data_IF_179734377516
#
_entry.id   IF_179734377516
#
_cell.length_a   1.000
_cell.length_b   1.000
_cell.length_c   1.000
_cell.angle_alpha   90.00
_cell.angle_beta   90.00
_cell.angle_gamma   90.00
#
_symmetry.space_group_name_H-M   'P 1'
#
loop_
_entity.id
_entity.type
_entity.pdbx_description
1 polymer ?
#
# COMPACT_ATOMS: atom_id res chain seq x y z
N UNK A 1 -2.26 -31.20 14.62
CA UNK A 1 -1.79 -29.91 15.44
C UNK A 1 -0.64 -29.55 14.92
N UNK A 2 0.68 -30.57 15.45
CA UNK A 2 1.72 -30.57 15.08
C UNK A 2 2.73 -29.92 14.38
N UNK A 3 1.78 -30.69 13.02
CA UNK A 3 2.45 -30.43 11.22
C UNK A 3 2.29 -28.59 10.98
N UNK A 4 1.10 -27.98 11.74
CA UNK A 4 0.38 -27.07 11.44
C UNK A 4 1.46 -26.18 12.02
N UNK A 5 1.84 -26.49 13.18
CA UNK A 5 2.65 -25.88 14.75
C UNK A 5 4.28 -25.65 13.80
N UNK A 6 4.56 -27.02 13.32
CA UNK A 6 5.77 -26.61 12.53
C UNK A 6 5.87 -26.02 11.10
N UNK A 7 5.02 -25.67 10.27
CA UNK A 7 4.92 -25.01 8.92
C UNK A 7 5.02 -23.86 9.72
N UNK A 8 4.02 -23.28 10.76
CA UNK A 8 4.39 -22.15 11.19
C UNK A 8 5.45 -21.26 11.92
N UNK A 9 6.40 -22.02 12.69
CA UNK A 9 7.83 -22.54 12.50
C UNK A 9 8.89 -21.48 11.92
N UNK A 10 8.52 -22.88 10.68
CA UNK A 10 9.24 -22.71 9.50
C UNK A 10 9.42 -21.36 8.93
N UNK A 11 8.03 -20.95 8.58
CA UNK A 11 7.84 -19.52 7.99
C UNK A 11 8.48 -17.98 8.56
N UNK A 12 8.44 -18.18 10.09
CA UNK A 12 8.66 -17.33 10.98
C UNK A 12 10.18 -17.59 10.62
N UNK A 13 10.74 -18.72 11.10
CA UNK A 13 12.44 -18.66 10.58
C UNK A 13 12.88 -17.90 10.01
N UNK A 14 12.32 -18.48 8.74
CA UNK A 14 12.90 -17.85 7.26
C UNK A 14 12.09 -16.08 7.02
N UNK A 15 11.11 -15.51 7.61
CA UNK A 15 11.17 -14.28 7.77
C UNK A 15 11.97 -13.32 8.83
N UNK A 16 12.33 -14.23 9.80
CA UNK A 16 13.35 -13.44 10.91
C UNK A 16 14.41 -14.03 10.07
N UNK A 17 15.10 -15.03 9.37
CA UNK A 17 16.32 -14.79 8.61
C UNK A 17 16.31 -13.54 7.89
N UNK A 18 15.06 -13.68 6.24
CA UNK A 18 15.39 -12.21 5.58
C UNK A 18 15.97 -10.71 6.22
N UNK A 19 14.74 -10.51 7.46
CA UNK A 19 15.24 -9.31 8.19
C UNK A 19 16.57 -9.27 8.78
N UNK A 20 17.21 -10.19 9.45
CA UNK A 20 18.35 -9.93 9.53
C UNK A 20 19.73 -10.04 8.27
N UNK A 21 18.83 -10.49 7.16
CA UNK A 21 19.83 -10.04 6.10
C UNK A 21 19.56 -8.88 5.38
N UNK A 22 18.42 -8.26 5.57
CA UNK A 22 18.30 -7.00 5.03
C UNK A 22 19.13 -6.19 6.04
N UNK A 23 18.90 -6.26 7.40
CA UNK A 23 19.39 -5.25 8.57
C UNK A 23 21.58 -5.49 8.20
N UNK A 24 22.10 -7.12 7.62
CA UNK A 24 23.11 -6.67 7.54
C UNK A 24 23.53 -6.37 6.22
N UNK A 25 22.72 -6.64 5.31
CA UNK A 25 22.86 -5.97 4.05
C UNK A 25 23.46 -4.84 3.56
N UNK A 26 24.47 -4.64 2.73
CA UNK A 26 25.32 -3.59 2.08
C UNK A 26 24.27 -2.84 1.03
N UNK A 27 23.89 -3.54 0.50
CA UNK A 27 22.19 -2.83 -0.45
C UNK A 27 21.14 -3.80 -0.12
N UNK A 28 20.48 -3.22 1.09
CA UNK A 28 19.07 -3.84 1.23
C UNK A 28 18.04 -3.65 0.52
N UNK A 29 18.17 -2.15 -0.27
CA UNK A 29 17.03 -2.53 -1.87
C UNK A 29 17.03 -3.44 -2.79
N UNK A 30 18.42 -3.99 -2.96
CA UNK A 30 18.23 -5.00 -4.31
C UNK A 30 18.09 -6.11 -3.52
N UNK A 31 18.35 -6.84 -2.36
CA UNK A 31 18.06 -7.57 -2.05
C UNK A 31 16.67 -8.07 -1.41
N UNK A 32 16.06 -6.80 -0.92
CA UNK A 32 14.74 -6.65 -0.93
C UNK A 32 13.61 -6.96 -2.27
N UNK A 33 14.11 -6.04 -3.38
CA UNK A 33 13.86 -6.50 -4.83
C UNK A 33 13.64 -7.81 -4.93
N UNK A 34 14.77 -8.68 -4.78
CA UNK A 34 15.22 -9.84 -5.06
C UNK A 34 14.09 -10.96 -4.20
N UNK A 35 13.89 -10.71 -3.22
CA UNK A 35 13.22 -11.56 -2.62
C UNK A 35 11.77 -11.24 -1.90
N UNK A 36 11.46 -10.00 -2.98
CA UNK A 36 9.77 -9.29 -2.67
C UNK A 36 8.95 -10.14 -2.26
N UNK A 37 8.62 -11.37 -2.74
CA UNK A 37 7.73 -12.22 -2.55
C UNK A 37 7.55 -12.70 -1.51
N UNK A 38 8.86 -12.50 -0.55
CA UNK A 38 8.72 -12.78 0.83
C UNK A 38 8.28 -11.96 1.91
N UNK A 39 8.36 -10.61 0.86
CA UNK A 39 7.86 -9.31 1.35
C UNK A 39 6.30 -9.51 2.03
N UNK A 40 5.51 -10.51 2.85
CA UNK A 40 4.45 -10.41 3.15
C UNK A 40 3.78 -10.18 4.47
N UNK A 41 2.40 -10.12 4.70
CA UNK A 41 1.89 -10.11 6.19
C UNK A 41 2.97 -10.62 7.02
N UNK A 42 3.30 -11.49 6.98
CA UNK A 42 4.38 -12.46 8.25
C UNK A 42 5.15 -11.91 8.62
N UNK A 43 6.07 -11.33 6.98
CA UNK A 43 7.63 -10.41 7.88
C UNK A 43 6.86 -9.25 8.21
N UNK A 44 5.70 -8.21 7.78
CA UNK A 44 5.76 -6.68 8.01
C UNK A 44 4.99 -7.26 9.85
N UNK A 45 4.64 -8.33 10.25
CA UNK A 45 4.54 -8.09 11.38
C UNK A 45 5.14 -8.76 12.35
N UNK A 46 6.44 -9.00 11.71
CA UNK A 46 8.30 -9.67 12.08
C UNK A 46 8.28 -8.19 12.78
N UNK A 47 8.44 -7.42 11.37
CA UNK A 47 9.58 -6.34 11.31
C UNK A 47 8.42 -4.77 12.56
N UNK A 48 7.51 -4.94 12.85
CA UNK A 48 6.61 -4.40 13.61
C UNK A 48 6.91 -4.51 14.82
N UNK A 49 6.79 -5.92 15.38
CA UNK A 49 7.42 -5.99 16.59
C UNK A 49 8.51 -6.32 16.31
N UNK A 50 9.55 -6.33 16.24
CA UNK A 50 10.95 -5.87 16.52
C UNK A 50 11.10 -4.28 16.90
N UNK A 51 10.36 -3.76 15.87
CA UNK A 51 10.44 -2.22 16.52
C UNK A 51 9.53 -1.67 17.14
N UNK A 52 9.15 -2.07 17.76
CA UNK A 52 8.22 -1.64 19.08
C UNK A 52 8.88 -2.47 20.10
N UNK A 53 10.17 -3.51 19.92
CA UNK A 53 10.58 -4.09 20.78
C UNK A 53 12.01 -3.38 21.07
N UNK A 54 12.29 -3.02 20.08
CA UNK A 54 13.92 -1.87 20.30
C UNK A 54 12.97 -0.23 21.08
N UNK A 55 11.86 -0.37 20.29
CA UNK A 55 11.78 1.72 21.11
C UNK A 55 11.30 1.39 22.85
N UNK A 56 10.80 -0.13 23.30
CA UNK A 56 10.33 -0.13 24.70
C UNK A 56 11.95 -0.31 25.29
N UNK A 57 12.58 -1.10 24.91
CA UNK A 57 13.98 -1.28 25.05
C UNK A 57 14.97 -0.30 25.36
N UNK A 58 14.69 1.16 24.89
CA UNK A 58 15.51 2.27 24.27
C UNK A 58 16.15 2.27 23.66
N UNK A 59 16.59 0.94 22.86
CA UNK A 59 17.55 0.91 21.83
C UNK A 59 17.03 1.39 20.37
N UNK A 60 17.37 2.56 20.46
CA UNK A 60 17.30 3.72 19.40
C UNK A 60 18.01 3.60 18.21
N UNK A 61 19.34 2.65 18.11
CA UNK A 61 19.92 2.39 16.76
C UNK A 61 19.10 1.09 16.01
N UNK A 62 18.58 0.35 17.08
CA UNK A 62 18.16 -1.07 16.35
C UNK A 62 16.55 -0.50 15.84
N UNK A 63 16.18 0.92 16.64
CA UNK A 63 14.91 0.92 16.17
C UNK A 63 15.26 1.86 14.77
N UNK A 64 16.22 2.80 14.85
CA UNK A 64 16.34 3.47 13.62
C UNK A 64 16.42 2.69 12.29
N UNK A 65 16.71 1.52 12.61
CA UNK A 65 17.67 0.57 11.61
C UNK A 65 16.46 -0.56 11.11
N UNK A 66 15.96 -0.93 11.62
CA UNK A 66 14.40 -1.42 11.54
C UNK A 66 13.48 -0.44 10.96
N UNK A 67 13.25 1.11 11.43
CA UNK A 67 12.46 1.94 10.53
C UNK A 67 13.07 2.40 9.13
N UNK A 68 14.22 2.23 8.89
CA UNK A 68 14.39 2.32 7.63
C UNK A 68 14.47 0.94 6.75
N UNK A 69 14.57 -0.31 7.42
CA UNK A 69 13.99 -1.46 6.73
C UNK A 69 12.10 -1.77 6.18
N UNK A 70 11.45 -0.85 7.30
CA UNK A 70 10.20 -0.43 6.90
C UNK A 70 9.79 0.20 6.00
N UNK A 71 10.84 1.90 6.24
CA UNK A 71 9.83 2.35 4.96
C UNK A 71 10.31 2.01 3.25
N UNK A 72 11.72 1.57 3.32
CA UNK A 72 11.60 0.74 2.21
C UNK A 72 11.01 -0.33 1.82
N UNK A 73 10.52 -1.63 2.32
CA UNK A 73 9.51 -2.73 2.01
C UNK A 73 7.98 -1.68 1.76
N UNK A 74 7.61 -0.54 2.04
CA UNK A 74 6.88 0.15 1.90
C UNK A 74 7.21 0.88 0.40
N UNK A 75 8.12 1.75 0.27
CA UNK A 75 8.26 2.14 -1.02
C UNK A 75 8.38 1.07 -1.79
N UNK A 76 9.12 -0.37 -1.99
CA UNK A 76 8.95 -1.11 -2.73
C UNK A 76 7.72 -1.61 -3.53
N UNK A 77 6.28 -2.00 -1.95
CA UNK A 77 5.40 -2.16 -2.17
C UNK A 77 4.57 -1.13 -3.25
N UNK A 78 4.44 0.16 -2.33
CA UNK A 78 3.86 1.36 -3.54
C UNK A 78 4.32 1.19 -5.21
N UNK A 79 5.44 1.07 -5.71
CA UNK A 79 6.22 0.92 -6.70
C UNK A 79 5.31 -0.03 -7.70
N UNK A 80 4.89 -1.06 -7.18
CA UNK A 80 4.18 -2.57 -7.53
C UNK A 80 2.61 -2.10 -7.90
N UNK A 81 2.41 -1.09 -6.86
CA UNK A 81 0.51 -0.63 -7.23
C UNK A 81 0.54 -0.44 -8.42
N UNK A 82 -0.62 -0.75 -8.83
CA UNK A 82 -0.65 -0.36 -10.61
C UNK A 82 -1.00 0.87 -10.67
N UNK A 83 -0.78 1.96 -11.90
CA UNK A 83 -1.00 3.17 -11.99
C UNK A 83 -2.25 3.68 -12.00
N UNK A 84 -3.48 3.10 -11.50
CA UNK A 84 -4.67 3.30 -11.29
C UNK A 84 -4.81 3.49 -9.50
N UNK A 85 -4.31 2.59 -9.56
CA UNK A 85 -4.36 2.59 -7.41
C UNK A 85 -3.74 3.51 -7.03
N UNK A 86 -2.32 3.70 -7.41
CA UNK A 86 -1.59 5.02 -7.19
C UNK A 86 -2.27 6.33 -7.21
N UNK A 87 -2.81 6.58 -8.49
CA UNK A 87 -3.86 7.72 -8.61
C UNK A 87 -5.09 7.59 -7.93
N UNK A 88 -5.84 6.73 -7.91
CA UNK A 88 -6.79 6.76 -6.85
C UNK A 88 -5.95 7.17 -5.40
N UNK A 89 -4.77 6.75 -4.66
CA UNK A 89 -4.44 6.75 -3.07
C UNK A 89 -4.01 8.42 -3.56
N UNK A 90 -3.73 9.38 -4.38
CA UNK A 90 -3.55 10.54 -4.68
C UNK A 90 -4.52 11.37 -4.59
N UNK A 91 -5.76 11.13 -5.47
CA UNK A 91 -7.21 11.57 -5.87
C UNK A 91 -7.28 11.30 -3.98
N UNK A 92 -7.64 10.39 -3.58
CA UNK A 92 -8.01 10.22 -1.85
C UNK A 92 -7.28 10.52 -0.47
N UNK A 93 -5.95 11.47 -1.20
CA UNK A 93 -5.19 12.62 -0.54
C UNK A 93 -5.12 13.72 -0.81
N UNK A 94 -5.72 14.41 -1.69
CA UNK A 94 -6.19 16.02 -1.88
C UNK A 94 -7.00 16.21 -0.85
N UNK A 95 -7.17 17.97 -0.51
CA UNK A 95 -7.88 17.98 0.47
C UNK A 95 -9.36 19.43 -0.01
N UNK A 96 -9.43 19.20 -1.47
CA UNK A 96 -10.49 19.71 -2.04
C UNK A 96 -11.17 19.07 -3.60
N UNK A 97 -11.93 19.64 -3.69
CA UNK A 97 -12.68 19.25 -4.94
C UNK A 97 -11.55 20.04 -6.62
N UNK A 98 -11.61 21.40 -6.30
CA UNK A 98 -10.69 21.65 -7.26
C UNK A 98 -9.21 21.05 -7.34
N UNK A 99 -8.41 20.01 -6.84
CA UNK A 99 -7.81 19.33 -6.61
C UNK A 99 -7.85 18.24 -7.28
N UNK A 100 -9.20 17.86 -6.76
CA UNK A 100 -9.31 15.90 -7.71
C UNK A 100 -9.49 16.44 -8.99
N UNK A 101 -10.24 17.54 -9.53
CA UNK A 101 -10.47 17.87 -10.56
C UNK A 101 -8.90 18.18 -11.10
N UNK A 102 -8.12 18.92 -10.79
CA UNK A 102 -7.00 19.25 -11.78
C UNK A 102 -5.76 18.31 -11.60
N UNK A 103 -6.16 17.35 -10.80
CA UNK A 103 -5.02 16.04 -11.02
C UNK A 103 -5.94 14.78 -11.81
N UNK A 104 -7.51 14.89 -11.62
CA UNK A 104 -7.93 14.45 -12.93
C UNK A 104 -8.02 15.00 -14.80
N UNK A 105 -7.58 15.93 -14.83
CA UNK A 105 -7.12 17.07 -15.98
C UNK A 105 -5.41 16.40 -16.37
N UNK A 106 -4.65 16.58 -15.35
CA UNK A 106 -3.42 15.93 -15.47
C UNK A 106 -3.18 14.84 -15.77
N UNK A 107 -3.63 14.20 -15.48
CA UNK A 107 -3.91 12.15 -15.27
C UNK A 107 -5.01 12.01 -16.53
N UNK A 108 -5.20 12.90 -17.34
CA UNK A 108 -6.61 12.17 -18.77
C UNK A 108 -6.51 10.85 -18.91
N UNK A 109 -4.98 10.59 -19.40
CA UNK A 109 -4.71 9.19 -19.81
C UNK A 109 -4.89 7.54 -18.71
N UNK A 110 -5.08 8.40 -17.52
CA UNK A 110 -5.43 7.11 -16.49
C UNK A 110 -6.99 7.42 -16.04
N UNK A 111 -7.84 8.29 -16.13
CA UNK A 111 -9.16 8.53 -16.18
C UNK A 111 -9.67 7.37 -17.30
N UNK A 112 -9.75 6.06 -16.89
CA UNK A 112 -10.54 5.26 -17.92
C UNK A 112 -11.94 4.15 -17.47
N UNK A 113 -12.24 3.86 -18.48
CA UNK A 113 -13.66 2.97 -17.60
C UNK A 113 -12.46 1.51 -16.66
N UNK A 114 -11.61 1.22 -16.73
CA UNK A 114 -10.92 0.14 -15.58
C UNK A 114 -10.79 1.08 -14.57
N UNK A 115 -10.18 2.05 -14.21
CA UNK A 115 -10.46 3.53 -13.09
C UNK A 115 -11.97 3.28 -12.47
N UNK A 116 -12.49 3.69 -13.11
CA UNK A 116 -14.31 4.01 -12.77
C UNK A 116 -14.47 2.83 -12.67
N UNK A 117 -14.13 1.73 -12.94
CA UNK A 117 -15.07 0.07 -12.69
C UNK A 117 -14.01 -0.21 -10.90
N UNK A 118 -12.58 0.08 -10.91
CA UNK A 118 -12.17 0.15 -9.69
C UNK A 118 -12.60 0.68 -8.71
N UNK A 119 -13.17 1.84 -9.25
CA UNK A 119 -13.26 2.92 -7.98
C UNK A 119 -14.80 2.33 -7.73
N UNK A 120 -15.78 2.24 -8.18
CA UNK A 120 -17.27 1.58 -7.97
C UNK A 120 -17.10 0.34 -7.14
N UNK A 121 -16.06 -0.55 -7.36
CA UNK A 121 -15.88 -1.76 -6.58
C UNK A 121 -15.51 -1.19 -4.91
N UNK A 122 -14.75 -0.17 -4.80
CA UNK A 122 -14.33 -0.04 -3.61
C UNK A 122 -15.19 0.95 -2.98
N UNK A 123 -16.11 1.52 -3.61
CA UNK A 123 -17.05 2.46 -3.22
C UNK A 123 -18.35 1.43 -2.72
N UNK A 124 -18.10 0.30 -3.22
CA UNK A 124 -19.14 -0.51 -3.07
C UNK A 124 -18.66 -1.58 -1.33
N UNK A 125 -17.75 -1.58 -1.33
CA UNK A 125 -17.11 -2.37 -0.28
C UNK A 125 -16.72 -1.53 0.90
N UNK A 126 -16.68 -0.61 0.53
CA UNK A 126 -16.90 0.91 2.00
C UNK A 126 -18.12 1.08 2.25
N UNK A 127 -18.98 1.07 1.61
CA UNK A 127 -20.68 1.30 2.32
C UNK A 127 -21.06 -0.50 2.52
N UNK A 128 -20.39 -1.47 2.37
CA UNK A 128 -20.89 -2.49 3.49
C UNK A 128 -19.88 -3.24 4.27
N UNK A 129 -18.68 -2.60 3.82
CA UNK A 129 -17.92 -2.67 5.68
C UNK A 129 -18.16 -1.42 6.69
N UNK A 130 -19.23 -0.59 6.13
CA UNK A 130 -18.73 0.58 7.44
C UNK A 130 -18.08 1.34 7.35
N UNK A 131 -17.22 1.98 6.39
CA UNK A 131 -15.86 3.05 6.46
C UNK A 131 -16.63 4.18 6.89
N UNK A 132 -15.30 5.01 7.40
CA UNK A 132 -15.77 6.71 7.78
C UNK A 132 -16.79 7.24 6.70
N UNK A 133 -17.66 7.78 6.89
CA UNK A 133 -19.00 8.56 5.83
C UNK A 133 -17.69 9.35 4.82
N UNK A 134 -17.30 10.32 5.48
CA UNK A 134 -16.40 11.20 5.01
C UNK A 134 -16.00 10.58 3.74
N UNK A 135 -14.96 9.77 4.24
CA UNK A 135 -14.03 8.77 3.21
C UNK A 135 -15.18 8.13 1.78
N UNK A 136 -16.32 7.66 2.22
CA UNK A 136 -17.27 7.30 1.35
C UNK A 136 -18.01 8.43 -0.10
N UNK A 137 -18.40 8.77 0.84
CA UNK A 137 -18.92 10.68 0.48
C UNK A 137 -17.63 10.91 -0.91
N UNK A 138 -16.26 11.34 -0.44
CA UNK A 138 -15.01 11.34 -1.05
C UNK A 138 -14.89 10.65 -2.49
N UNK A 139 -14.75 9.44 -2.49
CA UNK A 139 -14.66 8.28 -3.41
C UNK A 139 -16.05 8.14 -4.18
N UNK A 140 -17.44 9.01 -3.50
CA UNK A 140 -18.47 9.00 -4.67
C UNK A 140 -18.17 10.05 -5.93
N UNK A 141 -17.50 11.30 -4.71
CA UNK A 141 -17.24 12.34 -5.59
C UNK A 141 -16.12 12.37 -6.71
N UNK A 142 -14.78 11.48 -6.21
CA UNK A 142 -14.13 10.86 -7.51
C UNK A 142 -14.58 10.18 -8.51
N UNK A 143 -15.31 9.26 -8.18
CA UNK A 143 -16.25 8.12 -9.08
C UNK A 143 -17.27 9.40 -10.33
N UNK A 144 -18.07 9.66 -9.80
CA UNK A 144 -18.66 11.07 -10.71
C UNK A 144 -17.85 12.04 -11.69
N UNK A 145 -17.20 12.20 -11.02
CA UNK A 145 -16.37 13.53 -12.17
C UNK A 145 -15.35 12.27 -12.68
N UNK A 146 -14.43 11.49 -13.00
CA UNK A 146 -14.37 10.27 -13.19
C UNK A 146 -15.22 9.47 -14.43
N UNK A 147 -16.28 9.17 -14.27
CA UNK A 147 -17.07 9.33 -14.92
C UNK A 147 -17.75 9.99 -16.47
N UNK A 148 -17.71 11.06 -15.75
CA UNK A 148 -18.15 12.46 -16.60
C UNK A 148 -17.04 12.79 -17.77
N UNK A 149 -15.73 12.59 -17.02
CA UNK A 149 -14.38 12.45 -17.86
C UNK A 149 -14.16 11.92 -18.90
N UNK A 150 -14.93 10.35 -18.50
CA UNK A 150 -14.69 9.35 -19.75
C UNK A 150 -15.73 9.11 -20.25
N UNK A 151 -17.46 9.71 -20.30
CA UNK A 151 -18.09 9.84 -20.88
C UNK A 151 -18.40 10.77 -21.82
N UNK A 152 -17.73 12.23 -21.40
CA UNK A 152 -17.20 13.34 -22.76
C UNK A 152 -16.30 12.65 -23.88
N UNK A 153 -15.35 11.91 -23.15
CA UNK A 153 -14.20 10.90 -24.47
C UNK A 153 -14.53 10.20 -25.57
N UNK A 154 -15.84 9.48 -25.10
CA UNK A 154 -16.63 8.52 -26.27
C UNK A 154 -17.77 9.61 -26.96
N UNK A 155 -17.70 10.80 -26.96
CA UNK A 155 -18.56 11.55 -28.05
C UNK A 155 -17.58 12.86 -28.91
N UNK A 156 -16.15 12.20 -29.02
CA UNK A 156 -15.27 13.07 -30.02
C UNK A 156 -14.54 12.17 -31.48
#
# INVERSE_FOLDING_TARGET
RDRIDEETRALYEERSALLRDLLLSEDPETLARQRFAELDRAFLGLLTSNLEEAQAEGNEEAARSLQAIWDLVFHLMEETLPPEIRFLNQLMSTEGETEIDSLLQENRTLVTEQLVRLIEKMESGMREEGAPEAAAERLALVLEKAKEMVGEGDSA
#
